data_IF_909407453452
#
_entry.id   IF_909407453452
#
_cell.length_a   1.000
_cell.length_b   1.000
_cell.length_c   1.000
_cell.angle_alpha   90.00
_cell.angle_beta   90.00
_cell.angle_gamma   90.00
#
_symmetry.space_group_name_H-M   'P 1'
#
loop_
_entity.id
_entity.type
_entity.pdbx_description
1 polymer ?
#
# COMPACT_ATOMS: atom_id res chain seq x y z
N UNK A 1 -5.46 -7.58 0.38
CA UNK A 1 -5.28 -6.57 1.30
C UNK A 1 -5.63 -5.01 0.49
N UNK A 2 -6.05 -3.91 1.56
CA UNK A 2 -6.59 -3.08 0.93
C UNK A 2 -5.92 -1.97 1.23
N UNK A 3 -6.02 -0.76 1.13
CA UNK A 3 -5.02 0.31 0.93
C UNK A 3 -4.67 0.50 2.23
N UNK A 4 -5.60 0.66 3.22
CA UNK A 4 -6.00 1.22 4.42
C UNK A 4 -4.97 0.12 5.75
N UNK A 5 -5.15 -1.50 4.87
CA UNK A 5 -4.61 -2.66 5.19
C UNK A 5 -2.82 -2.58 5.48
N UNK A 6 -2.55 -1.99 4.10
CA UNK A 6 -1.25 -1.66 4.21
C UNK A 6 -0.12 -0.60 4.42
N UNK A 7 -1.31 0.64 4.79
CA UNK A 7 -1.20 1.79 5.52
C UNK A 7 -0.62 1.17 7.22
N UNK A 8 -1.57 0.95 7.69
CA UNK A 8 -1.81 -0.15 8.81
C UNK A 8 -0.19 -0.96 9.20
N UNK A 9 -0.19 -1.43 7.91
CA UNK A 9 0.80 -2.70 8.10
C UNK A 9 2.49 -2.19 8.52
N UNK A 10 2.52 -1.03 7.62
CA UNK A 10 3.22 -0.36 7.25
C UNK A 10 3.82 0.35 8.75
N UNK A 11 2.69 1.21 8.96
CA UNK A 11 2.87 2.24 10.56
C UNK A 11 3.30 1.39 11.21
N UNK A 12 2.82 0.14 11.76
CA UNK A 12 3.01 -1.08 12.60
C UNK A 12 4.67 -1.31 12.75
N UNK A 13 5.20 -1.60 11.91
CA UNK A 13 6.38 -1.96 11.56
C UNK A 13 7.17 -0.60 11.86
N UNK A 14 7.10 0.60 11.60
CA UNK A 14 7.55 1.43 12.04
C UNK A 14 7.78 1.58 13.12
N UNK A 15 6.60 1.79 13.80
CA UNK A 15 6.35 2.31 15.46
C UNK A 15 7.56 0.97 16.37
N UNK A 16 7.36 -0.27 15.79
CA UNK A 16 7.97 -1.46 16.66
C UNK A 16 9.26 -1.26 16.87
N UNK A 17 10.15 -0.87 15.72
CA UNK A 17 11.43 -0.84 14.86
C UNK A 17 12.06 0.26 16.03
N UNK A 18 13.17 -0.21 16.68
CA UNK A 18 13.83 0.26 17.79
C UNK A 18 14.50 1.40 16.86
N UNK A 19 15.35 1.14 15.97
CA UNK A 19 15.60 3.07 15.72
C UNK A 19 14.91 3.91 15.44
N UNK A 20 13.86 3.61 15.24
CA UNK A 20 12.65 4.82 14.86
C UNK A 20 11.84 4.90 15.92
N UNK A 21 12.33 4.40 17.28
CA UNK A 21 11.06 4.92 18.57
C UNK A 21 11.97 6.53 18.92
N UNK A 22 12.53 6.61 18.65
CA UNK A 22 13.19 8.44 18.85
C UNK A 22 12.61 8.79 18.24
N UNK A 23 12.91 8.67 16.37
CA UNK A 23 12.41 9.68 15.62
C UNK A 23 10.66 9.26 15.55
N UNK A 24 10.03 8.15 15.98
CA UNK A 24 8.39 8.10 16.09
C UNK A 24 7.84 9.38 17.17
N UNK A 25 8.54 9.32 18.35
CA UNK A 25 8.39 10.45 19.12
C UNK A 25 8.40 11.79 18.51
N UNK A 26 9.33 11.97 17.89
CA UNK A 26 9.40 13.41 17.04
C UNK A 26 8.90 14.01 15.72
N UNK A 27 8.55 12.73 15.49
CA UNK A 27 7.55 12.47 13.56
C UNK A 27 7.05 11.66 13.62
N UNK A 28 5.82 11.53 13.86
CA UNK A 28 4.55 10.64 14.49
C UNK A 28 3.92 10.68 12.66
N UNK A 29 4.27 9.40 12.16
CA UNK A 29 3.37 8.61 10.86
C UNK A 29 2.20 9.15 10.82
N UNK A 30 1.98 10.03 10.08
CA UNK A 30 0.16 10.40 9.44
C UNK A 30 0.04 10.03 8.22
N UNK A 31 -1.47 9.63 8.03
CA UNK A 31 -2.03 8.89 6.31
C UNK A 31 -2.39 9.74 6.19
N UNK A 32 -2.42 10.61 4.80
CA UNK A 32 -2.62 11.47 4.38
C UNK A 32 -3.30 11.23 3.63
N UNK A 33 -4.91 11.63 3.51
CA UNK A 33 -5.42 12.26 2.05
C UNK A 33 -4.74 13.67 1.99
N UNK A 34 -4.64 14.07 1.18
CA UNK A 34 -4.64 15.64 0.59
C UNK A 34 -4.51 16.89 1.21
N UNK A 35 -3.19 17.20 1.64
CA UNK A 35 -2.98 18.11 2.71
C UNK A 35 -3.66 19.46 2.28
N UNK A 36 -4.49 20.14 2.79
CA UNK A 36 -4.71 21.40 2.43
C UNK A 36 -3.94 22.25 3.94
N UNK A 37 -2.91 22.62 3.69
CA UNK A 37 -1.93 24.02 4.39
C UNK A 37 -1.00 23.67 4.61
N UNK A 38 0.01 23.84 5.74
CA UNK A 38 1.36 23.40 6.26
C UNK A 38 0.99 22.61 6.99
N UNK A 39 1.71 21.93 7.44
CA UNK A 39 1.62 20.90 8.31
C UNK A 39 2.23 21.51 9.44
N UNK A 40 1.47 22.50 10.39
CA UNK A 40 2.37 22.87 12.02
C UNK A 40 2.87 22.15 12.70
N UNK A 41 2.94 20.40 12.48
CA UNK A 41 3.66 19.53 13.29
C UNK A 41 4.74 18.83 12.38
N UNK A 42 5.54 18.37 13.18
CA UNK A 42 6.65 17.44 12.54
C UNK A 42 5.96 16.05 12.03
N UNK A 43 6.07 15.62 10.61
CA UNK A 43 5.53 14.01 10.55
C UNK A 43 5.97 13.48 9.12
N UNK A 44 5.95 12.13 9.38
CA UNK A 44 6.37 11.65 8.25
C UNK A 44 5.08 11.34 7.60
N UNK A 45 5.22 11.46 6.32
CA UNK A 45 3.69 11.56 5.32
C UNK A 45 3.79 9.90 4.98
N UNK A 46 2.76 9.14 4.58
CA UNK A 46 2.71 8.02 3.40
C UNK A 46 1.77 7.98 2.71
N UNK A 47 1.52 8.78 1.51
CA UNK A 47 0.67 7.98 0.46
C UNK A 47 1.03 7.31 -0.66
N UNK A 48 -0.03 6.79 -1.88
CA UNK A 48 0.24 6.03 -2.58
C UNK A 48 0.07 6.96 -3.73
N UNK A 49 1.53 6.45 -4.45
CA UNK A 49 1.47 7.32 -5.92
C UNK A 49 1.64 6.27 -7.36
N UNK A 50 1.46 5.30 -6.97
CA UNK A 50 1.03 3.99 -7.98
C UNK A 50 0.19 2.87 -7.63
N UNK A 51 0.11 2.46 -8.63
CA UNK A 51 -1.11 0.92 -8.35
C UNK A 51 -0.78 0.71 -9.87
N UNK A 52 -0.13 -0.72 -9.62
CA UNK A 52 0.24 -1.99 -10.38
C UNK A 52 -0.24 -3.23 -10.49
N UNK A 53 -1.12 -3.50 -11.63
CA UNK A 53 -1.74 -5.33 -11.78
C UNK A 53 -0.75 -6.11 -12.24
N UNK A 54 -0.16 -7.24 -11.53
CA UNK A 54 0.28 -8.09 -11.87
C UNK A 54 -0.58 -9.43 -12.54
N UNK A 55 -0.32 -9.75 -13.44
CA UNK A 55 -0.44 -11.34 -13.09
C UNK A 55 -2.18 -11.29 -14.33
N UNK A 56 -2.52 -12.23 -14.85
CA UNK A 56 -4.26 -12.33 -14.56
C UNK A 56 -4.54 -12.77 -13.21
N UNK A 57 -5.85 -12.31 -12.85
CA UNK A 57 -6.54 -12.61 -11.70
C UNK A 57 -6.86 -14.37 -12.06
N UNK A 58 -6.41 -14.61 -10.45
CA UNK A 58 -6.64 -16.16 -10.34
C UNK A 58 -8.47 -16.00 -9.41
N UNK A 59 -9.01 -16.83 -10.42
CA UNK A 59 -10.44 -17.41 -10.09
C UNK A 59 -10.51 -18.59 -9.11
N UNK A 60 -10.91 -18.92 -8.37
CA UNK A 60 -11.41 -20.05 -7.30
C UNK A 60 -13.09 -20.21 -7.30
N UNK A 61 -13.90 -20.86 -7.55
CA UNK A 61 -15.43 -20.94 -7.17
C UNK A 61 -15.38 -21.94 -6.41
N UNK A 62 -15.99 -22.43 -5.00
CA UNK A 62 -15.85 -23.74 -4.43
C UNK A 62 -17.62 -23.76 -4.44
N UNK A 63 -17.52 -25.07 -5.01
CA UNK A 63 -18.91 -25.81 -5.22
C UNK A 63 -19.92 -25.17 -4.46
N UNK A 64 -20.84 -25.06 -4.28
CA UNK A 64 -22.00 -23.87 -3.60
C UNK A 64 -22.39 -24.90 -2.69
N UNK A 65 -22.98 -25.21 -1.59
CA UNK A 65 -23.89 -25.84 -0.46
C UNK A 65 -25.27 -26.41 -0.96
N UNK A 66 -25.85 -25.95 -2.91
CA UNK A 66 -26.91 -26.06 -2.89
C UNK A 66 -28.00 -25.02 -2.88
N UNK A 67 -27.61 -23.75 -2.31
CA UNK A 67 -28.56 -22.78 -2.22
C UNK A 67 -28.49 -21.96 -2.92
N UNK A 68 -28.24 -22.00 -4.28
CA UNK A 68 -28.14 -20.97 -5.65
C UNK A 68 -27.42 -20.42 -5.52
N UNK A 69 -25.99 -20.33 -4.51
CA UNK A 69 -24.88 -18.97 -4.54
C UNK A 69 -24.04 -19.79 -4.72
N UNK A 70 -22.87 -19.87 -5.64
CA UNK A 70 -21.62 -20.39 -5.41
C UNK A 70 -20.53 -19.17 -4.92
N UNK A 71 -20.13 -19.34 -3.77
CA UNK A 71 -18.52 -18.43 -3.43
C UNK A 71 -17.55 -18.37 -4.48
N UNK A 72 -17.33 -17.27 -4.97
CA UNK A 72 -16.41 -17.18 -5.66
C UNK A 72 -15.09 -16.36 -5.43
N UNK A 73 -13.82 -16.68 -5.51
CA UNK A 73 -12.91 -15.94 -4.78
C UNK A 73 -12.26 -15.20 -5.67
N UNK A 74 -11.64 -13.97 -6.14
CA UNK A 74 -11.14 -13.44 -6.98
C UNK A 74 -9.60 -13.17 -6.34
N UNK A 75 -8.70 -13.27 -6.25
CA UNK A 75 -7.47 -12.89 -6.35
C UNK A 75 -6.79 -12.22 -7.20
N UNK A 76 -6.27 -10.64 -6.92
CA UNK A 76 -5.29 -10.32 -7.91
C UNK A 76 -4.07 -9.75 -7.08
N UNK A 77 -2.63 -10.24 -7.92
CA UNK A 77 -1.71 -9.87 -7.41
C UNK A 77 -1.44 -8.08 -7.61
N UNK A 78 -0.83 -7.54 -6.54
CA UNK A 78 -0.76 -5.91 -6.97
C UNK A 78 0.50 -5.46 -6.73
N UNK A 79 1.10 -4.27 -7.47
CA UNK A 79 2.28 -3.95 -6.55
C UNK A 79 2.20 -2.43 -6.20
N UNK A 80 2.48 -2.06 -5.10
CA UNK A 80 1.49 -0.58 -4.52
C UNK A 80 2.92 0.36 -4.43
N UNK A 81 2.70 1.23 -5.09
CA UNK A 81 4.08 2.44 -4.61
C UNK A 81 3.59 3.40 -3.44
N UNK A 82 3.87 3.36 -2.31
CA UNK A 82 4.07 3.97 -1.52
C UNK A 82 4.92 5.59 -1.19
N UNK A 83 4.88 6.29 -1.24
CA UNK A 83 6.25 7.77 -1.04
C UNK A 83 5.81 8.15 -0.01
N UNK A 84 7.20 8.32 0.92
CA UNK A 84 7.62 9.03 2.27
C UNK A 84 8.00 10.36 1.76
N UNK A 85 7.51 11.24 2.82
CA UNK A 85 8.33 12.59 3.05
C UNK A 85 7.69 12.95 4.26
N UNK A 86 8.66 13.80 4.15
CA UNK A 86 8.66 14.71 5.62
C UNK A 86 8.27 15.96 5.69
N UNK A 87 7.40 16.28 6.39
CA UNK A 87 7.11 17.96 6.74
C UNK A 87 7.75 18.56 8.24
N UNK A 88 8.50 19.57 8.15
CA UNK A 88 9.39 19.86 9.70
C UNK A 88 9.70 21.11 9.02
N UNK A 89 9.37 22.34 9.64
CA UNK A 89 9.85 23.75 9.66
C UNK A 89 11.32 23.77 10.48
N UNK A 90 12.06 23.88 9.27
CA UNK A 90 14.00 23.72 8.70
C UNK A 90 14.52 24.79 10.06
N UNK A 91 14.76 23.98 11.46
CA UNK A 91 15.44 25.06 12.32
C UNK A 91 17.14 24.62 11.89
N UNK A 92 17.84 25.27 11.41
CA UNK A 92 19.35 25.23 11.34
C UNK A 92 20.13 25.41 12.41
N UNK A 93 19.83 25.90 13.81
CA UNK A 93 19.91 25.97 14.86
C UNK A 93 20.13 24.70 16.06
N UNK A 94 19.10 23.88 15.73
CA UNK A 94 18.93 22.79 16.24
C UNK A 94 19.80 21.41 15.81
N UNK A 95 20.78 20.73 16.46
CA UNK A 95 21.36 19.29 16.48
C UNK A 95 20.37 18.17 16.16
N UNK A 96 18.89 19.00 15.91
CA UNK A 96 18.08 17.56 15.34
C UNK A 96 18.07 17.29 14.33
N UNK A 97 17.79 15.83 13.78
CA UNK A 97 17.80 15.19 12.36
C UNK A 97 17.13 15.59 11.52
N UNK A 98 18.26 16.00 10.40
CA UNK A 98 17.44 16.69 9.32
C UNK A 98 16.39 15.67 8.78
N UNK A 99 15.38 16.71 7.63
CA UNK A 99 14.69 15.60 7.26
C UNK A 99 15.22 14.13 6.47
N UNK A 100 16.20 14.76 5.61
CA UNK A 100 17.31 13.22 4.89
C UNK A 100 17.37 12.56 5.75
N UNK A 101 18.33 12.49 7.22
CA UNK A 101 18.21 11.64 7.84
C UNK A 101 17.30 10.84 8.47
N UNK A 102 15.96 11.61 8.69
CA UNK A 102 14.87 11.06 9.04
C UNK A 102 14.35 9.88 7.99
N UNK A 103 14.32 10.26 6.50
CA UNK A 103 14.18 9.33 5.08
C UNK A 103 14.89 8.07 5.64
N UNK A 104 16.52 8.41 5.71
CA UNK A 104 17.30 7.76 5.33
C UNK A 104 17.35 6.37 6.14
N UNK A 105 16.52 6.72 7.97
CA UNK A 105 16.49 5.91 8.83
C UNK A 105 15.29 5.39 8.40
N UNK A 106 14.25 5.53 8.04
CA UNK A 106 13.30 4.83 7.86
C UNK A 106 13.20 3.91 6.75
N UNK A 107 14.10 4.48 5.67
CA UNK A 107 14.32 3.44 4.20
C UNK A 107 15.32 2.31 4.99
N UNK A 108 16.38 2.78 5.81
CA UNK A 108 17.34 1.96 6.19
C UNK A 108 16.30 0.53 7.47
N UNK A 109 15.75 0.83 7.72
CA UNK A 109 14.74 0.10 8.55
C UNK A 109 13.94 -0.46 7.84
N UNK A 110 13.56 -0.61 6.62
CA UNK A 110 12.47 -1.19 5.68
C UNK A 110 13.62 -2.02 4.85
N UNK A 111 14.67 -2.06 4.69
CA UNK A 111 15.64 -2.39 4.14
C UNK A 111 16.06 -4.23 4.89
N UNK A 112 15.70 -3.78 6.68
CA UNK A 112 16.19 -5.02 6.97
C UNK A 112 15.62 -6.05 6.93
N UNK A 113 16.58 -7.13 7.29
CA UNK A 113 15.34 -8.57 7.41
C UNK A 113 14.99 -8.54 8.31
N UNK A 114 14.24 -8.21 8.85
CA UNK A 114 13.37 -8.25 10.28
C UNK A 114 12.06 -7.74 9.69
N UNK A 115 12.08 -6.37 8.85
CA UNK A 115 10.97 -5.77 7.73
C UNK A 115 10.92 -6.65 7.24
N UNK A 116 11.65 -7.36 6.22
CA UNK A 116 10.91 -8.41 4.96
C UNK A 116 10.13 -9.22 5.28
N UNK A 117 10.83 -10.57 7.06
CA UNK A 117 10.22 -11.25 7.36
C UNK A 117 8.57 -10.79 8.07
N UNK A 118 8.64 -9.68 8.49
CA UNK A 118 7.12 -9.07 9.27
C UNK A 118 6.51 -8.87 7.70
N UNK A 119 6.75 -8.22 6.82
CA UNK A 119 5.85 -7.91 5.78
C UNK A 119 5.08 -9.45 5.14
N UNK A 120 6.32 -10.41 4.75
CA UNK A 120 5.99 -11.92 4.62
C UNK A 120 4.96 -12.60 5.31
N UNK A 121 4.68 -12.19 6.45
CA UNK A 121 4.40 -13.02 7.94
C UNK A 121 2.79 -12.85 8.02
N UNK A 122 2.88 -11.05 7.43
CA UNK A 122 1.46 -10.27 7.37
C UNK A 122 0.55 -10.05 5.70
N UNK A 123 1.22 -11.35 4.75
CA UNK A 123 0.72 -11.37 3.44
C UNK A 123 0.72 -10.13 2.16
N UNK A 124 2.49 -9.54 2.57
CA UNK A 124 3.07 -8.39 1.90
C UNK A 124 4.39 -8.77 1.92
N UNK A 125 5.06 -8.23 0.41
CA UNK A 125 6.11 -8.38 0.05
C UNK A 125 6.98 -7.10 -0.03
N UNK A 126 7.97 -6.97 0.04
CA UNK A 126 8.88 -5.71 0.20
C UNK A 126 9.54 -5.67 -0.81
N UNK A 127 9.17 -4.86 -2.26
CA UNK A 127 10.00 -5.21 -3.37
C UNK A 127 10.91 -4.32 -3.73
N UNK A 128 10.82 -3.13 -3.65
CA UNK A 128 11.87 -2.11 -3.50
C UNK A 128 11.80 -1.13 -2.71
N UNK A 129 12.68 -0.57 -1.70
CA UNK A 129 13.54 0.62 -1.04
C UNK A 129 13.70 1.36 -2.26
N UNK A 130 13.25 2.72 -2.19
CA UNK A 130 14.03 3.33 -3.54
C UNK A 130 14.55 4.71 -2.43
N UNK A 131 15.97 5.29 -3.30
CA UNK A 131 16.76 5.96 -2.56
C UNK A 131 15.63 7.65 -2.30
N UNK A 132 16.62 7.53 -1.22
CA UNK A 132 16.02 9.26 -0.76
C UNK A 132 16.76 10.30 -1.49
N UNK A 133 15.77 10.95 -2.18
CA UNK A 133 15.70 12.36 -3.26
C UNK A 133 15.46 13.63 -2.38
N UNK A 134 16.71 14.46 -3.07
CA UNK A 134 16.20 15.55 -2.16
C UNK A 134 15.67 16.35 -2.96
N UNK A 135 14.36 17.01 -2.91
CA UNK A 135 13.39 18.26 -3.71
C UNK A 135 13.29 19.37 -2.87
N UNK A 136 13.22 20.32 -3.70
CA UNK A 136 13.17 21.67 -2.97
C UNK A 136 11.61 21.86 -3.70
N UNK A 137 10.55 22.37 -2.54
CA UNK A 137 9.28 22.42 -3.12
C UNK A 137 8.96 24.66 -2.88
N UNK A 138 8.82 25.06 -3.62
CA UNK A 138 8.14 26.31 -3.37
C UNK A 138 7.11 26.48 -2.61
N UNK A 139 7.21 27.09 -1.59
CA UNK A 139 5.95 27.55 -0.74
C UNK A 139 5.28 28.87 -1.20
N UNK A 140 4.04 29.02 -0.48
CA UNK A 140 2.97 30.21 -1.22
C UNK A 140 3.88 31.49 -0.71
N UNK A 141 5.14 31.83 -0.14
CA UNK A 141 6.15 33.00 0.45
C UNK A 141 7.16 32.94 -0.59
N UNK A 142 6.63 32.16 -1.71
CA UNK A 142 8.30 31.61 -2.91
C UNK A 142 9.50 31.77 -2.15
N UNK A 143 9.59 30.80 -0.78
CA UNK A 143 10.52 30.44 -0.37
C UNK A 143 11.40 28.73 -0.61
N UNK A 144 12.26 28.58 -0.46
CA UNK A 144 12.61 26.95 -1.11
C UNK A 144 12.30 26.45 0.00
N UNK A 145 11.75 25.68 -0.05
CA UNK A 145 11.86 24.57 1.10
C UNK A 145 12.10 23.04 0.84
N UNK A 146 13.05 22.30 1.75
CA UNK A 146 13.72 21.32 1.26
C UNK A 146 12.48 19.92 1.39
N UNK A 147 11.82 19.08 0.73
CA UNK A 147 10.86 18.48 0.31
C UNK A 147 11.53 16.69 0.10
N UNK A 148 12.33 16.54 0.67
CA UNK A 148 13.06 14.77 0.40
C UNK A 148 12.00 13.70 0.43
N UNK A 149 12.19 12.90 -0.63
CA UNK A 149 11.09 12.00 -0.79
C UNK A 149 12.10 10.50 -0.93
N UNK A 150 11.24 8.89 -0.61
CA UNK A 150 11.66 8.26 -0.82
C UNK A 150 10.27 7.05 -1.36
N UNK A 151 10.62 6.30 -2.84
CA UNK A 151 9.53 5.57 -2.63
C UNK A 151 9.43 3.77 -2.18
N UNK A 152 8.43 3.22 -1.35
CA UNK A 152 7.95 1.73 -1.33
C UNK A 152 7.70 1.11 -2.15
N UNK A 153 7.80 -0.12 -2.83
CA UNK A 153 7.14 -1.17 -3.49
C UNK A 153 7.26 -2.17 -2.83
N UNK A 154 5.54 -2.38 -2.63
CA UNK A 154 5.18 -3.55 -2.00
C UNK A 154 4.61 -4.38 -2.84
N UNK A 155 4.32 -5.40 -2.53
CA UNK A 155 3.60 -6.25 -3.38
C UNK A 155 2.58 -6.89 -2.53
N UNK A 156 1.56 -7.26 -2.94
CA UNK A 156 0.90 -7.75 -2.04
C UNK A 156 -0.93 -8.45 -2.63
N UNK A 157 -1.53 -9.25 -2.23
CA UNK A 157 -2.81 -9.40 -3.03
C UNK A 157 -4.02 -9.04 -2.69
N UNK A 158 -4.46 -8.82 -3.23
CA UNK A 158 -6.23 -8.13 -3.27
C UNK A 158 -7.47 -9.12 -3.64
N UNK A 159 -7.90 -9.30 -2.33
CA UNK A 159 -8.92 -10.62 -2.53
C UNK A 159 -10.40 -10.05 -2.80
N UNK A 160 -11.21 -10.08 -3.26
CA UNK A 160 -12.26 -10.13 -3.56
C UNK A 160 -13.51 -11.14 -3.80
N UNK A 161 -14.18 -11.38 -2.78
CA UNK A 161 -15.25 -12.67 -2.72
C UNK A 161 -16.94 -11.85 -3.11
N UNK A 162 -17.12 -12.69 -4.03
CA UNK A 162 -18.34 -12.74 -4.77
C UNK A 162 -19.27 -13.88 -4.97
N UNK A 163 -20.38 -13.36 -4.38
CA UNK A 163 -21.68 -14.87 -4.93
C UNK A 163 -22.04 -14.69 -6.30
N UNK A 164 -21.52 -15.35 -6.96
CA UNK A 164 -22.41 -16.35 -8.51
C UNK A 164 -23.99 -16.36 -8.54
N UNK A 165 -24.61 -16.36 -9.43
CA UNK A 165 -25.84 -17.55 -9.24
C UNK A 165 -25.28 -18.79 -9.65
N UNK A 166 -25.90 -20.11 -9.39
CA UNK A 166 -25.90 -21.47 -9.28
C UNK A 166 -26.63 -21.38 -10.71
N UNK A 167 -25.88 -22.26 -11.63
CA UNK A 167 -27.03 -22.68 -12.62
C UNK A 167 -27.40 -24.10 -12.10
N UNK A 168 -28.52 -24.29 -11.64
CA UNK A 168 -29.05 -25.63 -11.38
C UNK A 168 -29.78 -26.63 -11.72
N UNK A 169 -30.32 -25.80 -12.95
CA UNK A 169 -30.93 -26.72 -14.15
C UNK A 169 -30.88 -26.13 -15.53
N UNK A 170 -30.61 -27.29 -16.36
CA UNK A 170 -30.12 -27.18 -17.89
C UNK A 170 -31.87 -27.94 -18.76
N UNK A 171 -32.64 -26.83 -19.27
CA UNK A 171 -33.50 -27.72 -20.00
C UNK A 171 -32.88 -27.56 -21.15
N UNK A 172 -32.78 -28.71 -21.84
CA UNK A 172 -32.33 -28.81 -23.04
C UNK A 172 -33.70 -29.83 -23.96
N UNK A 173 -34.50 -28.71 -24.49
CA UNK A 173 -35.16 -29.21 -25.83
C UNK A 173 -34.90 -29.26 -26.95
N UNK A 174 -34.89 -30.74 -26.92
CA UNK A 174 -34.42 -31.51 -28.38
C UNK A 174 -35.35 -31.59 -28.91
N UNK A 175 -35.34 -30.32 -30.34
CA UNK A 175 -36.43 -30.10 -31.67
C UNK A 175 -35.65 -31.43 -32.43
N UNK A 176 -36.82 -32.54 -32.81
CA UNK A 176 -36.58 -32.75 -33.77
C UNK A 176 -36.69 -32.05 -35.08
N UNK A 177 -36.16 -32.65 -36.01
CA UNK A 177 -35.92 -31.88 -37.30
C UNK A 177 -36.40 -32.37 -38.22
N UNK A 178 -37.75 -31.90 -38.53
CA UNK A 178 -38.84 -32.76 -39.60
C UNK A 178 -38.04 -33.20 -40.55
N UNK A 179 -37.63 -34.57 -41.16
CA UNK A 179 -36.77 -34.91 -41.91
C UNK A 179 -38.17 -34.08 -43.58
N UNK A 180 -37.59 -33.71 -44.27
CA UNK A 180 -37.81 -32.90 -45.55
C UNK A 180 -37.70 -34.33 -46.57
N UNK A 181 -39.10 -34.93 -47.00
CA UNK A 181 -38.79 -35.79 -48.06
C UNK A 181 -39.38 -34.58 -49.10
#
# INVERSE_FOLDING_TARGET
MRDNELFILTRQWLNTAAPLRDIAALYPLRFQPTQQGRATERAVMMHIVNYKRIGQRKVVAVNGDGLGLMPRTETQSMETTLQFSVTQPLDLDDDALTHGDVLNTIAGVLQSDDAIKFFIANGASLLRVGEVRGGYARNDRDQEEQNPTFDLTVKHNTVFVDGVPQITVFDFQVQAVPNLA
#
